data_IF_615933519241
#
_entry.id   IF_615933519241
#
_cell.length_a   1.000
_cell.length_b   1.000
_cell.length_c   1.000
_cell.angle_alpha   90.00
_cell.angle_beta   90.00
_cell.angle_gamma   90.00
#
_symmetry.space_group_name_H-M   'P 1'
#
loop_
_entity.id
_entity.type
_entity.pdbx_description
1 polymer ?
#
# COMPACT_ATOMS: atom_id res chain seq x y z
N UNK A 1 -28.89 -43.40 8.30
CA UNK A 1 -27.99 -43.61 8.71
C UNK A 1 -26.58 -44.13 7.68
N UNK A 2 -26.08 -42.84 7.82
CA UNK A 2 -25.06 -42.66 6.28
C UNK A 2 -24.42 -41.96 6.80
N UNK A 3 -23.13 -42.75 6.93
CA UNK A 3 -21.41 -42.48 7.37
C UNK A 3 -21.38 -41.65 6.95
N UNK A 4 -20.53 -40.49 7.17
CA UNK A 4 -20.37 -38.92 6.86
C UNK A 4 -18.60 -39.43 6.85
N UNK A 5 -17.77 -40.21 5.76
CA UNK A 5 -16.52 -40.58 5.59
C UNK A 5 -15.75 -38.70 6.25
N UNK A 6 -15.00 -38.44 7.61
CA UNK A 6 -14.09 -37.69 7.87
C UNK A 6 -13.30 -37.67 7.13
N UNK A 7 -12.95 -37.37 5.36
CA UNK A 7 -11.66 -36.43 4.84
C UNK A 7 -11.12 -36.55 6.06
N UNK A 8 -9.30 -36.69 6.25
CA UNK A 8 -8.25 -35.59 7.16
C UNK A 8 -8.16 -34.98 6.57
N UNK A 9 -8.21 -33.37 6.79
CA UNK A 9 -8.24 -32.22 6.73
C UNK A 9 -6.66 -32.21 6.58
N UNK A 10 -5.76 -31.45 5.49
CA UNK A 10 -4.39 -30.85 5.49
C UNK A 10 -4.35 -30.35 6.42
N UNK A 11 -3.10 -30.58 7.17
CA UNK A 11 -2.36 -30.05 8.13
C UNK A 11 -2.07 -29.05 8.00
N UNK A 12 -2.32 -27.85 7.38
CA UNK A 12 -1.67 -26.48 6.53
C UNK A 12 -2.53 -25.40 6.53
N UNK A 13 -4.28 -25.50 7.49
CA UNK A 13 -4.82 -24.38 7.34
C UNK A 13 -5.07 -23.99 8.70
N UNK A 14 -3.69 -23.38 9.19
CA UNK A 14 -4.09 -22.55 10.27
C UNK A 14 -4.92 -20.87 9.93
N UNK A 15 -6.01 -21.06 10.41
CA UNK A 15 -6.41 -19.63 9.60
C UNK A 15 -5.89 -18.37 10.59
N UNK A 16 -5.43 -17.54 10.02
CA UNK A 16 -5.00 -16.87 10.72
C UNK A 16 -5.36 -15.48 11.36
N UNK A 17 -5.26 -14.99 12.81
CA UNK A 17 -6.19 -13.88 13.12
C UNK A 17 -5.62 -13.24 12.33
N UNK A 18 -6.68 -11.68 12.63
CA UNK A 18 -6.64 -10.46 11.52
C UNK A 18 -5.33 -10.31 12.29
N UNK A 19 -5.09 -9.97 12.94
CA UNK A 19 -3.84 -9.43 13.72
C UNK A 19 -2.81 -9.90 13.36
N UNK A 20 -2.74 -11.22 12.85
CA UNK A 20 -1.41 -11.74 12.26
C UNK A 20 -1.64 -11.22 10.56
N UNK A 21 -2.36 -11.32 10.11
CA UNK A 21 -2.67 -10.83 9.29
C UNK A 21 -2.51 -9.17 8.88
N UNK A 22 -2.70 -8.38 9.77
CA UNK A 22 -2.15 -6.54 9.84
C UNK A 22 -0.53 -6.66 9.75
N UNK A 23 0.01 -7.37 10.32
CA UNK A 23 1.17 -7.36 10.47
C UNK A 23 1.96 -7.81 9.60
N UNK A 24 1.91 -9.33 8.73
CA UNK A 24 2.03 -9.69 6.96
C UNK A 24 1.57 -8.56 6.36
N UNK A 25 0.26 -7.88 6.07
CA UNK A 25 0.12 -6.90 5.52
C UNK A 25 1.20 -5.85 5.02
N UNK A 26 1.62 -5.06 7.06
CA UNK A 26 2.40 -3.83 6.88
C UNK A 26 4.07 -4.50 7.00
N UNK A 27 4.73 -5.33 6.95
CA UNK A 27 5.97 -5.85 6.83
C UNK A 27 5.77 -6.08 5.26
N UNK A 28 4.77 -6.23 4.47
CA UNK A 28 4.96 -6.21 2.90
C UNK A 28 4.75 -5.32 2.26
N UNK A 29 4.16 -4.10 2.77
CA UNK A 29 4.19 -2.82 2.46
C UNK A 29 4.69 -1.84 2.79
N UNK A 30 5.38 -2.05 3.92
CA UNK A 30 6.59 -1.29 4.38
C UNK A 30 7.61 -1.42 3.26
N UNK A 31 7.84 -2.76 2.82
CA UNK A 31 9.14 -3.32 1.74
C UNK A 31 8.83 -2.57 0.05
N UNK A 32 7.03 -2.49 -0.19
CA UNK A 32 6.96 -2.01 -1.30
C UNK A 32 7.79 -1.24 -1.98
N UNK A 33 7.20 -0.20 -1.43
CA UNK A 33 8.37 1.22 -2.57
C UNK A 33 9.43 1.71 -1.15
N UNK A 34 10.06 0.89 -0.52
CA UNK A 34 10.79 1.44 0.20
C UNK A 34 12.27 0.06 0.04
N UNK A 35 13.53 -0.13 0.01
CA UNK A 35 14.77 -0.91 0.16
C UNK A 35 15.03 -0.91 1.86
N UNK A 36 14.17 0.12 2.51
CA UNK A 36 14.20 0.22 4.26
C UNK A 36 14.26 -0.94 4.82
N UNK A 37 15.38 -1.45 5.77
CA UNK A 37 14.98 -2.74 6.53
C UNK A 37 13.49 -2.39 7.78
N UNK A 38 12.69 -3.53 7.59
CA UNK A 38 11.16 -3.41 8.24
C UNK A 38 12.17 -3.65 10.00
N UNK A 39 11.81 -3.38 10.97
CA UNK A 39 12.42 -2.84 12.10
C UNK A 39 11.03 -3.10 12.80
N UNK A 40 11.26 -3.65 14.08
CA UNK A 40 10.15 -3.34 15.59
C UNK A 40 9.86 -1.84 15.60
N UNK A 41 10.97 -0.98 15.52
CA UNK A 41 10.38 0.45 15.59
C UNK A 41 9.13 1.00 14.72
N UNK A 42 9.83 0.90 13.50
CA UNK A 42 8.79 0.85 12.38
C UNK A 42 7.26 0.25 12.06
N UNK A 43 7.25 -0.72 12.67
CA UNK A 43 6.00 -1.63 13.07
C UNK A 43 5.48 -1.09 13.55
N UNK A 44 5.57 -0.68 15.30
CA UNK A 44 5.15 -0.19 16.25
C UNK A 44 4.53 1.07 16.10
N UNK A 45 5.13 1.79 15.34
CA UNK A 45 5.17 3.52 14.68
C UNK A 45 3.56 3.06 13.65
N UNK A 46 3.47 1.89 12.82
CA UNK A 46 2.66 2.09 11.83
C UNK A 46 1.54 1.24 12.27
N UNK A 47 1.91 0.34 13.30
CA UNK A 47 0.41 -0.66 13.75
C UNK A 47 -0.12 0.44 15.23
N UNK A 48 0.87 0.76 15.65
CA UNK A 48 -0.22 1.83 17.11
C UNK A 48 0.31 1.03 18.10
N UNK A 49 0.91 0.17 18.28
CA UNK A 49 1.17 -0.53 19.45
C UNK A 49 3.31 -0.49 19.92
N UNK A 50 2.50 -0.94 21.03
CA UNK A 50 4.44 -1.10 21.91
C UNK A 50 5.15 -1.90 21.02
N UNK A 51 6.69 -1.27 21.39
CA UNK A 51 7.31 -2.27 20.94
C UNK A 51 7.79 -3.64 21.81
N UNK A 52 7.19 -3.77 22.55
CA UNK A 52 6.71 -5.18 23.36
C UNK A 52 6.02 -6.05 22.82
N UNK A 53 4.66 -5.51 22.04
CA UNK A 53 3.67 -6.18 21.87
C UNK A 53 3.90 -6.36 20.58
N UNK A 54 5.29 -5.47 19.46
CA UNK A 54 5.18 -5.99 18.24
C UNK A 54 6.07 -7.20 18.84
N UNK A 55 7.34 -7.49 19.18
CA UNK A 55 8.23 -8.58 19.49
C UNK A 55 7.41 -9.33 20.48
N UNK A 56 6.53 -10.11 20.34
CA UNK A 56 5.55 -10.60 21.06
C UNK A 56 4.83 -11.32 19.53
N UNK A 57 4.48 -10.90 18.95
CA UNK A 57 3.06 -10.90 17.53
C UNK A 57 4.78 -11.38 16.72
N UNK A 58 5.74 -10.78 16.36
CA UNK A 58 6.96 -11.32 15.38
C UNK A 58 7.15 -12.90 15.86
N UNK A 59 7.63 -13.17 17.40
CA UNK A 59 7.84 -14.27 17.19
C UNK A 59 7.07 -15.57 17.39
N UNK A 60 5.75 -15.00 17.79
CA UNK A 60 4.06 -15.71 17.28
C UNK A 60 4.30 -16.23 15.98
N UNK A 61 4.91 -15.50 14.74
CA UNK A 61 4.45 -15.54 13.36
C UNK A 61 6.00 -16.41 12.91
N UNK A 62 6.85 -15.64 13.68
CA UNK A 62 8.38 -16.64 12.83
C UNK A 62 7.79 -17.84 13.74
N UNK A 63 7.43 -18.28 14.68
CA UNK A 63 7.08 -20.18 15.46
C UNK A 63 5.90 -20.65 14.19
N UNK A 64 4.93 -20.17 13.52
CA UNK A 64 4.09 -19.95 12.87
C UNK A 64 4.66 -20.11 11.24
N UNK A 65 6.08 -19.94 11.30
CA UNK A 65 7.01 -20.04 9.81
C UNK A 65 6.31 -18.74 8.95
N UNK A 66 5.69 -17.89 9.43
CA UNK A 66 5.41 -16.71 8.59
C UNK A 66 6.32 -15.60 8.48
N UNK A 67 7.21 -15.49 9.73
CA UNK A 67 8.49 -14.53 9.19
C UNK A 67 9.61 -15.36 10.05
N UNK A 68 10.51 -14.25 8.97
CA UNK A 68 12.34 -14.82 9.24
C UNK A 68 12.41 -14.04 10.22
N UNK A 69 13.14 -13.50 11.81
CA UNK A 69 14.04 -12.44 12.57
C UNK A 69 15.01 -12.74 13.01
N UNK A 70 16.14 -12.75 12.42
CA UNK A 70 17.20 -12.59 13.40
C UNK A 70 17.10 -11.87 14.19
N UNK A 71 17.85 -12.27 15.48
CA UNK A 71 17.73 -11.30 16.80
C UNK A 71 18.92 -10.05 16.78
N UNK A 72 18.16 -8.73 16.98
CA UNK A 72 18.09 -7.69 16.50
C UNK A 72 18.59 -7.27 15.01
N UNK A 73 17.95 -8.64 14.04
CA UNK A 73 18.04 -8.15 12.46
C UNK A 73 16.64 -7.34 12.43
N UNK A 74 16.60 -7.22 10.99
CA UNK A 74 15.51 -7.06 10.21
C UNK A 74 14.41 -7.94 10.08
N UNK A 75 13.39 -7.72 10.25
CA UNK A 75 12.15 -8.61 9.99
C UNK A 75 11.69 -8.92 8.34
N UNK A 76 11.32 -10.12 7.80
CA UNK A 76 11.60 -10.27 6.77
C UNK A 76 10.46 -11.63 6.44
N UNK A 77 9.58 -10.96 5.27
CA UNK A 77 8.25 -12.52 5.04
C UNK A 77 9.09 -14.02 4.83
N UNK A 78 8.61 -15.08 4.66
CA UNK A 78 8.90 -16.20 4.40
C UNK A 78 8.18 -15.78 3.10
N UNK A 79 8.34 -17.08 2.26
CA UNK A 79 7.39 -17.23 1.36
C UNK A 79 5.36 -17.63 1.67
N UNK A 80 5.41 -18.28 2.67
CA UNK A 80 4.36 -18.89 3.69
C UNK A 80 3.67 -16.97 3.74
N UNK A 81 4.44 -16.27 4.44
CA UNK A 81 4.20 -15.04 5.01
C UNK A 81 3.49 -14.21 4.26
N UNK A 82 4.92 -14.02 3.18
CA UNK A 82 4.59 -13.28 1.51
C UNK A 82 3.34 -13.89 0.44
N UNK A 83 3.08 -15.29 0.56
CA UNK A 83 1.74 -15.02 0.02
C UNK A 83 0.58 -14.70 0.80
N UNK A 84 -0.02 -14.72 2.45
CA UNK A 84 -0.74 -14.33 3.16
C UNK A 84 -0.89 -13.03 3.11
N UNK A 85 0.39 -11.86 2.83
CA UNK A 85 0.23 -10.63 3.16
C UNK A 85 -0.06 -10.17 1.78
N UNK A 86 0.31 -10.91 0.18
CA UNK A 86 -0.07 -10.61 -0.69
C UNK A 86 -1.70 -10.77 -1.15
N UNK A 87 -2.24 -11.50 -0.70
CA UNK A 87 -3.88 -12.13 -0.28
C UNK A 87 -4.62 -10.64 0.37
N UNK A 88 -4.13 -10.35 1.64
CA UNK A 88 -4.52 -9.51 2.25
C UNK A 88 -4.12 -7.67 1.87
N UNK A 89 -3.13 -7.64 0.89
CA UNK A 89 -3.08 -6.38 0.13
C UNK A 89 -4.15 -6.12 -1.28
N UNK A 90 -4.17 -7.66 -1.84
CA UNK A 90 -5.45 -7.48 -2.78
C UNK A 90 -6.46 -7.09 -2.29
N UNK A 91 -7.04 -7.71 -1.20
CA UNK A 91 -8.49 -7.79 -0.40
C UNK A 91 -8.25 -5.85 -0.24
N UNK A 92 -7.41 -5.65 0.69
CA UNK A 92 -7.55 -4.24 1.36
C UNK A 92 -7.63 -3.25 -0.50
N UNK A 93 -6.72 -3.45 -1.25
CA UNK A 93 -6.65 -2.41 -2.36
C UNK A 93 -8.31 -2.62 -3.60
N UNK A 94 -8.40 -3.65 -3.36
CA UNK A 94 -10.14 -3.98 -4.01
C UNK A 94 -11.18 -3.74 -3.17
N UNK A 95 -11.60 -3.43 -1.75
CA UNK A 95 -12.23 -2.53 -1.18
C UNK A 95 -12.39 -1.02 -1.29
N UNK A 96 -11.15 -0.96 -1.10
CA UNK A 96 -10.81 0.76 -0.99
C UNK A 96 -11.43 1.40 -2.65
N UNK A 97 -10.96 0.63 -3.89
CA UNK A 97 -11.22 0.63 -5.28
C UNK A 97 -12.78 0.30 -5.24
N UNK A 98 -13.63 -0.67 -4.34
CA UNK A 98 -14.90 -0.50 -4.56
C UNK A 98 -15.60 0.80 -4.01
N UNK A 99 -15.04 1.25 -2.42
CA UNK A 99 -15.98 2.16 -1.73
C UNK A 99 -15.67 3.60 -2.39
N UNK A 100 -15.09 3.69 -3.08
CA UNK A 100 -14.30 4.95 -4.00
C UNK A 100 -15.09 5.00 -5.11
N UNK A 101 -15.36 4.00 -6.03
CA UNK A 101 -15.58 3.85 -7.47
C UNK A 101 -17.17 4.01 -7.69
N UNK A 102 -18.24 2.91 -6.51
CA UNK A 102 -19.29 2.51 -6.33
C UNK A 102 -20.35 3.13 -5.43
N UNK A 103 -19.47 3.11 -4.20
CA UNK A 103 -19.95 4.19 -2.84
C UNK A 103 -19.86 5.35 -2.90
N UNK A 104 -18.72 6.48 -3.50
CA UNK A 104 -18.45 7.85 -3.31
C UNK A 104 -17.79 8.06 -2.59
N UNK A 105 -16.75 7.22 -1.68
CA UNK A 105 -16.16 7.88 -0.54
C UNK A 105 -15.14 8.41 -1.36
N UNK A 106 -14.51 9.24 -0.46
CA UNK A 106 -13.24 9.91 -0.89
C UNK A 106 -11.88 9.31 -0.93
N UNK A 107 -11.08 9.39 -1.34
CA UNK A 107 -9.40 8.35 -1.19
C UNK A 107 -9.17 8.47 -0.21
N UNK A 108 -9.19 10.10 0.60
CA UNK A 108 -8.41 10.12 2.02
C UNK A 108 -9.52 9.72 3.36
N UNK A 109 -10.35 8.95 2.89
CA UNK A 109 -11.37 8.23 4.05
C UNK A 109 -11.46 6.71 3.94
N UNK A 110 -11.21 6.57 2.64
CA UNK A 110 -11.46 4.69 2.00
C UNK A 110 -10.25 4.12 2.76
N UNK A 111 -9.32 4.27 3.17
CA UNK A 111 -8.06 3.34 4.24
C UNK A 111 -8.88 2.61 5.85
N UNK A 112 -9.45 3.33 6.55
CA UNK A 112 -10.04 3.17 7.78
C UNK A 112 -10.94 2.00 7.39
N UNK A 113 -11.96 2.79 6.37
CA UNK A 113 -12.78 1.80 6.39
C UNK A 113 -13.07 0.24 5.53
N UNK A 114 -11.42 0.16 4.89
CA UNK A 114 -11.18 -0.92 3.77
C UNK A 114 -10.38 -1.93 5.27
N UNK A 115 -9.35 -1.30 6.45
CA UNK A 115 -8.52 -1.90 7.39
C UNK A 115 -9.98 -2.63 7.87
N UNK A 116 -10.88 -2.41 8.14
CA UNK A 116 -12.68 -3.20 8.99
C UNK A 116 -12.82 -4.32 7.98
N UNK A 117 -12.96 -3.66 6.78
CA UNK A 117 -14.18 -4.78 6.30
C UNK A 117 -12.75 -6.03 5.61
N UNK A 118 -11.60 -5.93 5.19
CA UNK A 118 -10.51 -6.89 4.88
C UNK A 118 -10.39 -8.05 5.54
N UNK A 119 -11.08 -7.91 6.37
CA UNK A 119 -11.01 -9.20 7.78
C UNK A 119 -12.35 -9.88 8.04
N UNK A 120 -13.53 -9.31 7.04
CA UNK A 120 -14.68 -9.42 7.49
C UNK A 120 -15.78 -10.09 6.09
N UNK A 121 -14.93 -9.55 4.59
CA UNK A 121 -15.39 -10.01 3.57
C UNK A 121 -15.22 -11.65 3.27
N UNK A 122 -15.42 -12.27 2.34
CA UNK A 122 -15.83 -13.56 1.93
C UNK A 122 -14.65 -13.44 0.76
N UNK A 123 -13.99 -14.63 0.43
CA UNK A 123 -13.78 -14.59 -0.65
C UNK A 123 -14.36 -14.71 -2.34
N UNK A 124 -15.82 -14.96 -2.21
CA UNK A 124 -16.66 -15.24 -3.02
C UNK A 124 -17.12 -13.88 -3.33
N UNK A 125 -17.43 -12.79 -2.10
CA UNK A 125 -17.49 -11.28 -2.35
C UNK A 125 -16.73 -10.63 -3.07
N UNK A 126 -15.01 -10.71 -2.88
CA UNK A 126 -13.47 -10.27 -3.29
C UNK A 126 -13.93 -10.72 -4.70
N UNK A 127 -14.25 -12.03 -5.11
CA UNK A 127 -13.83 -12.44 -6.39
C UNK A 127 -15.27 -11.33 -7.10
N UNK A 128 -16.29 -11.10 -6.82
CA UNK A 128 -17.70 -10.50 -7.53
C UNK A 128 -17.55 -8.82 -7.39
N UNK A 129 -16.81 -8.91 -6.11
CA UNK A 129 -15.94 -7.09 -6.24
C UNK A 129 -14.93 -6.82 -7.52
N UNK A 130 -13.92 -7.40 -7.44
CA UNK A 130 -12.65 -7.49 -8.50
C UNK A 130 -13.52 -7.57 -9.80
N UNK A 131 -14.52 -8.83 -10.19
CA UNK A 131 -15.02 -8.66 -11.45
C UNK A 131 -15.85 -7.25 -11.75
N UNK A 132 -16.68 -6.44 -10.82
CA UNK A 132 -17.61 -5.57 -11.01
C UNK A 132 -16.68 -4.77 -11.27
N UNK A 133 -15.52 -4.41 -10.67
CA UNK A 133 -15.11 -3.05 -10.92
C UNK A 133 -14.07 -3.27 -12.13
N UNK A 134 -14.45 -4.91 -12.91
CA UNK A 134 -13.74 -5.04 -14.25
C UNK A 134 -11.81 -5.24 -14.36
N UNK A 135 -11.58 -6.22 -13.09
CA UNK A 135 -10.34 -6.14 -12.79
C UNK A 135 -9.62 -5.04 -12.93
N UNK A 136 -9.60 -4.28 -11.95
CA UNK A 136 -8.44 -3.22 -12.00
C UNK A 136 -7.39 -3.36 -11.35
N UNK A 137 -6.38 -2.48 -12.51
CA UNK A 137 -4.93 -3.32 -11.62
C UNK A 137 -4.13 -1.76 -10.84
N UNK A 138 -4.93 -1.23 -10.20
CA UNK A 138 -3.96 -0.38 -9.18
C UNK A 138 -5.38 -0.25 -8.43
N UNK A 139 -5.17 0.80 -7.22
CA UNK A 139 -5.96 0.99 -6.47
C UNK A 139 -6.08 2.99 -6.29
N UNK A 140 -7.18 3.63 -5.83
CA UNK A 140 -7.41 5.10 -5.81
C UNK A 140 -5.97 6.20 -6.19
N UNK A 141 -5.40 5.31 -5.23
CA UNK A 141 -3.98 6.31 -4.79
C UNK A 141 -2.84 5.97 -5.98
N UNK A 142 -3.09 4.76 -6.60
CA UNK A 142 -1.99 4.23 -7.61
C UNK A 142 -1.47 3.13 -6.88
N UNK A 143 -1.40 2.77 -6.32
CA UNK A 143 -0.70 1.07 -5.56
C UNK A 143 -1.54 0.10 -6.03
N UNK A 144 -0.17 -1.16 -6.72
CA UNK A 144 -0.58 -1.92 -7.83
C UNK A 144 -1.53 -3.01 -7.24
N UNK A 145 -2.76 -3.41 -7.32
CA UNK A 145 -3.35 -4.41 -7.33
C UNK A 145 -2.87 -5.70 -7.61
N UNK A 146 -2.50 -6.55 -6.37
CA UNK A 146 -1.97 -8.02 -6.70
C UNK A 146 -2.64 -8.86 -7.48
N UNK A 147 -2.57 -9.67 -8.24
CA UNK A 147 -3.58 -10.61 -9.08
C UNK A 147 -4.09 -11.64 -8.24
N UNK A 148 -4.89 -12.49 -8.59
CA UNK A 148 -5.18 -13.89 -8.08
C UNK A 148 -3.91 -14.76 -7.24
N UNK A 149 -3.19 -14.78 -8.20
CA UNK A 149 -1.83 -15.79 -8.17
C UNK A 149 -0.62 -15.24 -6.97
N UNK A 150 -1.16 -13.81 -6.52
CA UNK A 150 -0.12 -12.99 -5.95
C UNK A 150 0.96 -12.36 -6.95
N UNK A 151 0.79 -12.25 -8.65
CA UNK A 151 1.97 -11.67 -9.24
C UNK A 151 1.31 -10.08 -9.11
N UNK A 152 2.94 -9.35 -9.17
CA UNK A 152 2.39 -8.07 -9.03
C UNK A 152 2.75 -6.95 -10.02
N UNK A 153 2.77 -5.66 -10.83
CA UNK A 153 3.07 -5.40 -11.91
C UNK A 153 3.64 -3.83 -11.12
N UNK A 154 4.27 -3.79 -10.61
CA UNK A 154 4.59 -2.36 -9.84
C UNK A 154 4.82 -1.06 -11.56
N UNK A 155 4.87 -0.19 -11.40
CA UNK A 155 5.06 0.65 -12.83
C UNK A 155 6.59 1.23 -12.34
N UNK A 156 7.75 1.20 -13.23
CA UNK A 156 9.08 1.89 -13.31
C UNK A 156 8.63 3.11 -12.58
N UNK A 157 8.60 3.86 -11.19
CA UNK A 157 8.37 5.22 -10.49
C UNK A 157 9.51 5.54 -9.59
N UNK A 158 9.66 6.68 -9.79
CA UNK A 158 10.40 7.18 -8.46
C UNK A 158 10.00 8.39 -8.03
N UNK A 159 10.29 8.59 -6.95
CA UNK A 159 9.80 9.52 -6.31
C UNK A 159 10.49 11.33 -7.00
N UNK A 160 8.77 12.11 -6.91
CA UNK A 160 9.05 13.10 -7.50
C UNK A 160 10.26 14.56 -7.05
N UNK A 161 10.11 13.76 -5.17
CA UNK A 161 11.53 14.46 -4.84
C UNK A 161 12.89 14.16 -5.02
N UNK A 162 13.40 12.54 -6.19
CA UNK A 162 13.83 12.92 -6.99
C UNK A 162 14.79 13.25 -7.89
N UNK A 163 13.32 13.77 -8.65
CA UNK A 163 13.58 14.65 -10.70
C UNK A 163 14.45 15.73 -9.91
N UNK A 164 15.03 15.97 -11.19
CA UNK A 164 16.02 17.25 -11.21
C UNK A 164 15.08 18.53 -12.16
N UNK A 165 15.64 19.45 -11.93
CA UNK A 165 15.09 20.57 -13.39
C UNK A 165 14.54 19.92 -14.54
N UNK A 166 13.41 20.71 -14.66
CA UNK A 166 12.87 20.07 -16.78
C UNK A 166 12.56 18.73 -16.74
N UNK A 167 12.88 17.61 -15.66
CA UNK A 167 12.27 16.61 -15.68
C UNK A 167 10.94 17.01 -15.98
N UNK A 168 10.31 15.90 -16.38
CA UNK A 168 8.62 15.69 -16.36
C UNK A 168 8.51 14.09 -16.42
N UNK A 169 7.21 13.82 -15.34
CA UNK A 169 6.81 12.45 -15.16
C UNK A 169 5.02 12.63 -15.40
N UNK A 170 4.61 11.65 -15.12
CA UNK A 170 2.88 10.99 -15.04
C UNK A 170 2.75 10.53 -13.69
N UNK A 171 2.11 11.12 -12.81
CA UNK A 171 1.77 10.69 -11.40
C UNK A 171 1.24 8.90 -11.09
N UNK A 172 2.40 8.06 -10.89
CA UNK A 172 1.96 6.80 -11.34
C UNK A 172 1.31 6.05 -9.89
N UNK A 173 1.66 6.79 -8.42
CA UNK A 173 1.31 6.43 -6.71
C UNK A 173 0.88 7.80 -6.25
N UNK A 174 0.37 8.04 -5.16
CA UNK A 174 0.52 8.53 -3.97
C UNK A 174 0.06 8.23 -2.38
N UNK A 175 1.11 8.63 -2.16
CA UNK A 175 1.06 7.91 -0.55
C UNK A 175 0.11 8.12 0.17
N UNK A 176 -0.58 7.30 0.86
CA UNK A 176 -2.29 7.25 1.48
C UNK A 176 -2.12 7.44 2.95
N UNK A 177 -0.64 7.31 3.62
CA UNK A 177 -0.38 7.35 5.01
C UNK A 177 -0.81 8.71 5.81
N UNK A 178 -1.34 9.31 4.84
CA UNK A 178 -1.18 11.12 5.68
C UNK A 178 -2.89 11.49 4.67
N UNK A 179 -3.90 11.15 5.45
CA UNK A 179 -5.34 11.89 5.07
C UNK A 179 -5.23 13.44 4.73
N UNK A 180 -4.69 14.01 5.20
CA UNK A 180 -4.38 15.56 5.12
C UNK A 180 -3.22 15.64 3.77
N UNK A 181 -2.48 14.96 3.55
CA UNK A 181 -2.04 15.29 2.49
C UNK A 181 -2.68 15.03 1.11
N UNK A 182 -3.54 13.77 1.38
CA UNK A 182 -4.38 13.59 -0.02
C UNK A 182 -5.45 14.77 -0.08
N UNK A 183 -6.01 15.39 1.06
CA UNK A 183 -6.88 16.71 1.10
C UNK A 183 -6.58 18.02 0.38
N UNK A 184 -4.71 17.85 0.88
CA UNK A 184 -4.07 18.88 0.01
C UNK A 184 -3.57 18.87 -1.71
N UNK A 185 -3.61 17.29 -1.56
CA UNK A 185 -3.25 17.23 -3.59
C UNK A 185 -4.43 17.19 -4.27
N UNK A 186 -5.25 17.06 -3.50
CA UNK A 186 -7.09 17.43 -4.38
C UNK A 186 -7.13 18.87 -4.23
N UNK A 187 -6.61 19.64 -3.59
CA UNK A 187 -6.67 20.95 -3.46
C UNK A 187 -6.20 21.80 -4.71
N UNK A 188 -4.66 21.37 -4.77
CA UNK A 188 -4.25 22.26 -5.61
C UNK A 188 -3.95 21.05 -7.59
N UNK A 189 -4.93 20.06 -6.89
CA UNK A 189 -5.07 19.60 -8.35
C UNK A 189 -4.05 18.29 -8.75
N UNK A 190 -3.65 17.95 -7.56
CA UNK A 190 -2.81 16.82 -7.87
C UNK A 190 -3.45 15.65 -8.01
N UNK A 191 -3.69 14.30 -9.01
CA UNK A 191 -3.91 13.17 -9.25
C UNK A 191 -3.40 12.48 -9.88
N UNK A 192 -3.76 10.84 -9.61
CA UNK A 192 -2.94 9.86 -10.62
C UNK A 192 -3.19 10.61 -12.44
N UNK A 193 -2.12 9.78 -12.90
CA UNK A 193 -2.32 10.30 -14.08
C UNK A 193 -2.18 11.69 -14.93
N UNK A 194 -1.96 12.27 -13.92
CA UNK A 194 -1.48 13.98 -14.14
C UNK A 194 -0.14 14.18 -14.30
N UNK A 195 0.40 14.75 -16.15
CA UNK A 195 1.73 15.22 -15.63
C UNK A 195 1.86 16.01 -15.23
N UNK A 196 3.18 15.59 -14.30
CA UNK A 196 4.13 17.34 -13.59
C UNK A 196 5.61 17.42 -14.49
N UNK A 197 6.01 18.49 -14.42
CA UNK A 197 7.40 18.62 -14.85
C UNK A 197 8.14 19.39 -13.35
N UNK A 198 9.00 19.27 -13.42
CA UNK A 198 9.77 20.16 -12.08
C UNK A 198 10.43 21.10 -12.62
N UNK A 199 10.43 22.58 -12.57
CA UNK A 199 10.88 23.82 -12.59
C UNK A 199 11.88 24.01 -12.13
N UNK A 200 12.00 23.84 -10.66
CA UNK A 200 13.28 24.54 -10.00
C UNK A 200 12.73 23.56 -8.61
N UNK A 201 14.17 23.23 -8.07
CA UNK A 201 14.62 22.19 -6.43
C UNK A 201 14.79 23.88 -6.27
N UNK A 202 14.50 23.43 -5.21
CA UNK A 202 14.91 24.28 -3.72
C UNK A 202 15.91 23.91 -2.56
N UNK A 203 16.59 23.26 -3.04
CA UNK A 203 16.81 22.16 -1.62
C UNK A 203 17.21 22.86 -0.44
N UNK A 204 17.85 23.69 -0.27
CA UNK A 204 18.02 24.63 0.97
C UNK A 204 16.52 24.83 1.10
N UNK A 205 15.87 25.34 0.80
CA UNK A 205 14.29 26.01 1.52
C UNK A 205 13.33 24.83 1.66
N UNK A 206 14.27 23.03 1.12
CA UNK A 206 13.39 21.96 0.62
C UNK A 206 11.55 22.63 0.27
N UNK A 207 11.81 22.90 -0.68
CA UNK A 207 10.48 22.90 -1.85
C UNK A 207 11.16 22.57 -3.45
N UNK A 208 10.48 22.43 -3.69
CA UNK A 208 10.09 21.77 -5.31
C UNK A 208 9.08 22.49 -5.94
N UNK A 209 9.15 23.66 -7.34
CA UNK A 209 8.74 23.66 -7.92
C UNK A 209 8.12 23.32 -8.82
N UNK A 210 6.78 23.05 -9.26
CA UNK A 210 6.15 22.24 -10.11
C UNK A 210 5.09 22.60 -11.54
N UNK A 211 5.50 22.52 -12.35
CA UNK A 211 4.13 22.73 -13.45
C UNK A 211 3.00 21.29 -13.50
N UNK A 212 1.56 21.52 -13.91
CA UNK A 212 0.83 20.18 -13.47
C UNK A 212 0.09 20.44 -15.51
N UNK A 213 0.30 19.76 -15.89
CA UNK A 213 -0.71 19.37 -16.94
C UNK A 213 0.61 19.85 -18.66
N UNK A 214 -0.37 20.69 -18.78
CA UNK A 214 0.55 21.35 -20.37
C UNK A 214 1.37 22.75 -19.94
N UNK A 215 2.44 23.34 -20.67
CA UNK A 215 2.57 24.66 -19.84
C UNK A 215 2.24 25.79 -19.85
N UNK A 216 2.09 25.97 -18.42
CA UNK A 216 1.37 27.17 -18.22
C UNK A 216 1.80 28.09 -17.54
N UNK A 217 1.38 29.35 -16.64
CA UNK A 217 2.45 30.18 -15.92
C UNK A 217 1.79 30.13 -14.35
N UNK A 218 1.42 28.85 -14.01
CA UNK A 218 1.11 28.60 -12.83
C UNK A 218 1.63 27.54 -12.39
N UNK A 219 2.73 27.24 -11.43
CA UNK A 219 4.07 26.92 -10.67
C UNK A 219 3.31 26.99 -9.34
N UNK A 220 3.49 25.32 -8.77
CA UNK A 220 3.11 25.21 -7.59
C UNK A 220 4.17 24.62 -6.62
N UNK A 221 4.25 25.57 -5.16
CA UNK A 221 5.65 24.94 -4.58
C UNK A 221 5.20 23.66 -4.08
N UNK A 222 5.33 22.69 -4.09
CA UNK A 222 5.45 21.23 -2.79
C UNK A 222 6.58 21.18 -1.69
N UNK A 223 6.37 21.33 -0.60
CA UNK A 223 7.15 20.95 0.70
C UNK A 223 8.00 19.48 0.35
N UNK A 224 9.03 19.41 0.68
CA UNK A 224 9.76 18.05 0.52
C UNK A 224 9.18 17.11 0.75
N UNK A 225 7.71 17.21 2.10
CA UNK A 225 7.42 15.86 2.30
C UNK A 225 6.19 15.91 1.16
N UNK A 226 5.63 16.93 0.51
CA UNK A 226 4.65 16.66 -0.21
C UNK A 226 5.19 15.87 -1.76
N UNK A 227 6.68 16.10 -2.10
CA UNK A 227 7.28 15.87 -3.32
C UNK A 227 7.91 14.03 -2.48
N UNK A 228 7.80 13.81 -1.54
CA UNK A 228 8.21 12.52 -1.35
C UNK A 228 7.48 11.55 -1.70
N UNK A 229 5.63 11.97 -1.19
CA UNK A 229 4.83 11.12 -1.33
C UNK A 229 4.33 10.83 -2.78
N UNK A 230 5.22 11.44 -3.70
CA UNK A 230 4.22 11.18 -4.67
C UNK A 230 5.90 10.64 -5.95
N UNK A 231 4.91 9.31 -6.88
CA UNK A 231 5.81 8.48 -7.35
C UNK A 231 5.00 9.10 -9.04
N UNK A 232 6.01 8.77 -9.43
CA UNK A 232 6.05 9.26 -11.33
C UNK A 232 6.79 8.38 -11.79
N UNK A 233 5.99 7.81 -13.36
CA UNK A 233 6.79 7.29 -14.17
C UNK A 233 7.55 8.21 -15.47
N UNK A 234 8.76 8.67 -15.08
CA UNK A 234 9.01 9.46 -16.38
C UNK A 234 8.57 9.31 -17.94
N UNK A 235 8.71 10.73 -18.64
CA UNK A 235 8.37 10.79 -19.80
C UNK A 235 9.19 11.38 -20.69
#
# INVERSE_FOLDING_TARGET
MVERTDEPGTADDVQLSAVAQDYLKVIWTASEWSEEAVSTKMLSERIGVSASTVSEAIRKLADQGMVDHARYGAISLTDRGRTAAVAMVRRHRLIETFLVRELGYGWDEVHDEAEILEHAVSDLMMARIDAKLGFPQRDPHGDPIPSVDGAISSPEATRLSEYTDGQRGRVARISDSDPAMLRYFDSVGIKLDLSITVLERRDYAGTVAIELGQPSKNAIDLGQRAAEAIWMVPS
#
